data_IF_369546913027
#
_entry.id   IF_369546913027
#
_cell.length_a   1.000
_cell.length_b   1.000
_cell.length_c   1.000
_cell.angle_alpha   90.00
_cell.angle_beta   90.00
_cell.angle_gamma   90.00
#
_symmetry.space_group_name_H-M   'P 1'
#
loop_
_entity.id
_entity.type
_entity.pdbx_description
1 polymer ?
#
# COMPACT_ATOMS: atom_id res chain seq x y z
N UNK A 1 18.28 55.09 -0.36
CA UNK A 1 18.35 54.11 -1.62
C UNK A 1 18.98 52.43 -1.14
N UNK A 2 19.55 52.45 -0.01
CA UNK A 2 19.81 51.19 0.21
C UNK A 2 18.89 49.87 1.33
N UNK A 3 17.71 50.88 1.78
CA UNK A 3 16.33 50.16 2.44
C UNK A 3 15.51 49.03 0.89
N UNK A 4 15.34 49.73 -0.11
CA UNK A 4 14.72 49.57 -1.41
C UNK A 4 15.20 48.18 -1.77
N UNK A 5 16.65 48.63 -2.00
CA UNK A 5 17.44 47.29 -2.63
C UNK A 5 17.36 45.72 -1.68
N UNK A 6 17.63 46.15 -0.29
CA UNK A 6 17.46 44.74 0.37
C UNK A 6 15.65 44.34 0.43
N UNK A 7 14.72 45.29 0.24
CA UNK A 7 13.67 44.53 0.11
C UNK A 7 13.39 43.82 -1.18
N UNK A 8 13.78 44.21 -2.20
CA UNK A 8 13.65 44.00 -3.16
C UNK A 8 14.61 42.39 -3.49
N UNK A 9 16.26 42.38 -2.98
CA UNK A 9 16.33 41.44 -2.30
C UNK A 9 16.13 40.20 -1.75
N UNK A 10 15.36 40.74 -0.96
CA UNK A 10 14.23 39.51 -0.08
C UNK A 10 13.05 39.19 -0.59
N UNK A 11 12.39 39.82 -1.75
CA UNK A 11 11.45 39.22 -2.21
C UNK A 11 12.11 38.86 -2.95
N UNK A 12 12.55 38.93 -4.09
CA UNK A 12 13.58 37.58 -5.16
C UNK A 12 13.59 36.44 -4.93
N UNK A 13 14.63 36.75 -3.57
CA UNK A 13 15.37 35.26 -2.80
C UNK A 13 13.87 34.43 -2.22
N UNK A 14 12.90 34.90 -1.99
CA UNK A 14 12.05 34.19 -1.72
C UNK A 14 11.19 33.37 -2.69
N UNK A 15 10.77 34.60 -3.30
CA UNK A 15 9.89 34.35 -4.87
C UNK A 15 11.24 33.11 -5.84
N UNK A 16 12.39 33.29 -5.70
CA UNK A 16 13.13 32.53 -6.01
C UNK A 16 13.07 30.81 -5.33
N UNK A 17 13.29 31.30 -3.71
CA UNK A 17 12.58 29.60 -3.10
C UNK A 17 11.65 29.06 -3.32
N UNK A 18 10.46 29.73 -3.52
CA UNK A 18 9.26 29.42 -4.33
C UNK A 18 8.98 28.84 -5.46
N UNK A 19 10.22 29.59 -6.37
CA UNK A 19 10.02 28.90 -7.68
C UNK A 19 11.05 27.80 -7.88
N UNK A 20 11.79 28.01 -7.12
CA UNK A 20 13.24 26.61 -7.34
C UNK A 20 12.98 25.13 -6.30
N UNK A 21 11.63 25.55 -6.16
CA UNK A 21 10.97 24.26 -5.44
C UNK A 21 11.83 24.48 -3.88
N UNK A 22 12.15 24.54 -3.14
CA UNK A 22 13.16 25.12 -1.79
C UNK A 22 12.34 25.81 -0.90
N UNK A 23 10.97 25.71 -1.03
CA UNK A 23 10.22 25.56 0.74
C UNK A 23 10.55 24.48 1.39
N UNK A 24 11.14 25.21 2.34
CA UNK A 24 11.32 24.27 3.87
C UNK A 24 10.39 23.23 3.65
N UNK A 25 11.07 21.85 3.26
CA UNK A 25 9.98 20.61 3.01
C UNK A 25 10.23 20.46 4.71
N UNK A 26 9.42 20.91 5.12
CA UNK A 26 8.91 20.64 6.97
C UNK A 26 8.30 18.83 7.10
N UNK A 27 10.16 18.62 7.35
CA UNK A 27 10.27 17.23 7.94
C UNK A 27 9.33 16.62 9.11
N UNK A 28 8.58 15.98 8.82
CA UNK A 28 7.94 15.08 9.95
C UNK A 28 8.92 14.96 10.87
N UNK A 29 9.52 15.24 12.28
CA UNK A 29 9.86 14.42 13.25
C UNK A 29 9.24 13.80 13.93
N UNK A 30 10.21 12.37 13.68
CA UNK A 30 9.69 11.12 14.06
C UNK A 30 11.10 10.09 14.87
N UNK A 31 11.16 9.71 15.65
CA UNK A 31 12.13 8.57 16.22
C UNK A 31 12.07 7.07 15.66
N UNK A 32 11.08 7.05 14.64
CA UNK A 32 10.42 5.71 13.89
C UNK A 32 10.43 5.58 12.92
N UNK A 33 10.05 4.77 12.02
CA UNK A 33 9.92 4.30 10.31
C UNK A 33 8.59 4.69 10.19
N UNK A 34 7.74 5.40 11.12
CA UNK A 34 6.36 5.93 11.00
C UNK A 34 6.27 7.45 12.02
N UNK A 35 5.17 8.24 11.55
CA UNK A 35 4.63 9.21 12.42
C UNK A 35 3.60 9.12 12.55
N UNK A 36 2.71 8.95 13.98
CA UNK A 36 1.12 9.13 14.08
C UNK A 36 1.09 10.47 14.51
N UNK A 37 -0.10 10.83 13.79
CA UNK A 37 -0.75 12.11 13.92
C UNK A 37 -2.35 11.95 14.51
N UNK A 38 -2.99 12.76 15.04
CA UNK A 38 -4.65 12.79 15.85
C UNK A 38 -5.11 13.98 15.77
N UNK A 39 -6.28 14.27 15.73
CA UNK A 39 -6.70 15.90 15.68
C UNK A 39 -6.69 16.26 17.20
N UNK A 40 -6.54 17.69 16.91
CA UNK A 40 -6.12 18.37 18.75
C UNK A 40 -6.72 19.49 18.12
N UNK A 41 -8.19 19.94 18.61
CA UNK A 41 -8.94 21.06 18.37
C UNK A 41 -9.15 21.48 17.22
N UNK A 42 -9.69 20.28 16.40
CA UNK A 42 -10.24 20.53 15.75
C UNK A 42 -8.90 20.62 13.59
N UNK A 43 -7.92 20.66 14.36
CA UNK A 43 -6.47 20.25 13.37
C UNK A 43 -5.69 19.22 13.88
N UNK A 44 -5.36 18.62 12.06
CA UNK A 44 -4.50 17.18 12.67
C UNK A 44 -3.13 17.66 12.93
N UNK A 45 -2.69 16.78 13.74
CA UNK A 45 -1.39 17.60 14.44
C UNK A 45 -0.83 15.98 14.48
N UNK A 46 1.00 16.29 14.48
CA UNK A 46 1.49 15.34 14.65
C UNK A 46 1.73 15.40 16.11
N UNK A 47 2.12 13.79 16.42
CA UNK A 47 2.34 13.30 18.43
C UNK A 47 3.36 13.92 18.49
N UNK A 48 4.09 14.29 20.11
CA UNK A 48 5.42 14.08 20.23
C UNK A 48 5.90 12.97 19.91
N UNK A 49 6.87 12.95 19.92
CA UNK A 49 8.25 11.59 19.90
C UNK A 49 8.06 10.62 20.61
N UNK A 50 7.68 10.92 22.31
CA UNK A 50 7.46 10.89 23.37
C UNK A 50 5.73 10.59 24.17
N UNK A 51 5.00 10.45 22.77
CA UNK A 51 3.73 10.39 23.19
C UNK A 51 3.65 8.99 23.51
N UNK A 52 2.50 8.36 24.22
CA UNK A 52 2.82 6.88 24.74
C UNK A 52 1.77 6.27 23.66
N UNK A 53 0.96 7.17 22.93
CA UNK A 53 0.09 6.45 22.02
C UNK A 53 1.30 5.49 20.85
N UNK A 54 2.88 6.05 20.61
CA UNK A 54 3.83 5.01 19.97
C UNK A 54 3.81 3.87 20.16
N UNK A 55 4.22 3.67 21.56
CA UNK A 55 4.23 2.31 22.48
C UNK A 55 3.39 1.72 22.65
N UNK A 56 1.92 2.18 22.60
CA UNK A 56 0.88 1.01 22.19
C UNK A 56 0.72 1.06 21.23
N UNK A 57 0.68 1.29 19.84
CA UNK A 57 0.56 1.34 18.58
C UNK A 57 1.65 0.05 18.35
N UNK A 58 3.05 0.56 18.50
CA UNK A 58 4.15 -0.68 18.14
C UNK A 58 3.69 -1.91 18.53
N UNK A 59 3.27 -2.53 20.53
CA UNK A 59 2.53 -3.05 21.03
C UNK A 59 1.20 -3.93 20.55
N UNK A 60 0.10 -3.03 20.25
CA UNK A 60 -0.76 -3.45 19.75
C UNK A 60 -1.02 -4.08 18.08
N UNK A 61 -0.13 -2.93 17.62
CA UNK A 61 -0.33 -3.35 16.33
C UNK A 61 0.94 -3.91 15.22
N UNK A 62 1.97 -3.04 15.60
CA UNK A 62 3.28 -3.42 14.90
C UNK A 62 3.84 -4.39 15.34
N UNK A 63 3.41 -5.32 16.50
CA UNK A 63 3.78 -6.46 17.06
C UNK A 63 3.46 -7.54 16.27
N UNK A 64 2.87 -7.43 15.36
CA UNK A 64 2.25 -8.62 13.88
C UNK A 64 3.58 -8.38 12.84
N UNK A 65 4.33 -9.03 12.77
CA UNK A 65 5.31 -9.50 11.71
C UNK A 65 4.84 -9.17 10.46
N UNK A 66 3.64 -9.20 10.07
CA UNK A 66 2.78 -9.09 8.93
C UNK A 66 2.99 -7.76 8.47
N UNK A 67 2.45 -7.22 9.33
CA UNK A 67 2.26 -5.51 9.53
C UNK A 67 3.72 -4.62 9.41
N UNK A 68 4.46 -5.27 10.54
CA UNK A 68 5.42 -4.77 9.75
C UNK A 68 6.27 -4.83 9.04
N UNK A 69 6.68 -5.86 8.18
CA UNK A 69 6.88 -6.15 6.70
C UNK A 69 6.30 -5.14 5.64
N UNK A 70 4.96 -5.53 6.10
CA UNK A 70 4.00 -3.86 5.23
C UNK A 70 4.46 -2.42 5.38
N UNK A 71 5.02 -1.91 6.88
CA UNK A 71 5.62 -1.13 6.75
C UNK A 71 7.07 -0.58 6.50
N UNK A 72 8.10 -1.83 6.31
CA UNK A 72 9.27 -1.74 5.61
C UNK A 72 8.79 -1.70 3.94
N UNK A 73 8.14 -2.75 3.35
CA UNK A 73 7.78 -2.87 1.95
C UNK A 73 7.03 -0.94 1.57
N UNK A 74 6.56 -0.28 2.06
CA UNK A 74 6.67 1.10 2.13
C UNK A 74 7.55 1.72 2.03
N UNK A 75 8.23 1.63 2.92
CA UNK A 75 9.66 2.00 3.36
C UNK A 75 10.91 2.22 2.12
N UNK A 76 10.83 1.01 1.80
CA UNK A 76 11.69 0.04 0.48
C UNK A 76 11.24 0.84 -0.61
N UNK A 77 9.85 1.03 -0.91
CA UNK A 77 9.74 1.14 -2.11
C UNK A 77 9.57 3.05 -2.22
N UNK A 78 10.04 4.12 -0.98
CA UNK A 78 10.01 5.20 -1.32
C UNK A 78 11.59 5.67 -1.51
N UNK A 79 12.51 3.84 -1.08
CA UNK A 79 13.92 4.11 -1.45
C UNK A 79 14.05 3.82 -2.16
N UNK A 80 13.53 2.83 -2.88
CA UNK A 80 13.49 2.41 -4.56
C UNK A 80 12.98 3.71 -5.75
N UNK A 81 12.14 4.61 -5.21
CA UNK A 81 12.31 5.75 -6.27
C UNK A 81 13.45 7.09 -5.86
N UNK A 82 13.86 6.80 -4.72
CA UNK A 82 15.43 7.71 -4.55
C UNK A 82 16.85 6.68 -5.21
N UNK A 83 16.75 5.68 -5.27
CA UNK A 83 17.73 4.91 -5.58
C UNK A 83 17.46 4.83 -7.34
N UNK A 84 16.26 4.95 -8.25
CA UNK A 84 16.18 4.52 -9.41
C UNK A 84 16.46 6.19 -9.86
N UNK A 85 16.21 7.32 -9.42
CA UNK A 85 15.83 8.46 -9.89
C UNK A 85 14.81 8.51 -11.01
N UNK A 86 13.46 7.73 -10.16
CA UNK A 86 12.08 7.96 -11.06
C UNK A 86 11.61 9.17 -10.80
N UNK A 87 10.12 9.00 -11.93
CA UNK A 87 9.61 10.22 -11.33
C UNK A 87 8.68 9.76 -10.06
N UNK A 88 8.52 10.10 -9.02
CA UNK A 88 8.00 10.41 -7.71
C UNK A 88 6.50 10.97 -7.72
N UNK A 89 5.50 9.86 -7.45
CA UNK A 89 4.48 10.35 -7.72
C UNK A 89 3.66 11.27 -6.77
N UNK A 90 4.16 10.99 -5.31
CA UNK A 90 4.07 11.36 -3.99
C UNK A 90 5.72 12.00 -3.40
N UNK A 91 5.95 13.24 -4.00
CA UNK A 91 7.35 13.19 -3.58
C UNK A 91 7.43 14.26 -2.19
N UNK A 92 6.17 14.45 -1.38
CA UNK A 92 6.35 14.75 0.14
C UNK A 92 6.04 13.78 1.01
N UNK A 93 5.43 12.60 0.30
CA UNK A 93 4.81 11.49 1.02
C UNK A 93 6.59 10.78 0.94
N UNK A 94 7.19 10.75 -0.19
CA UNK A 94 8.66 10.00 -0.31
C UNK A 94 9.48 10.66 0.46
N UNK A 95 9.61 12.14 0.54
CA UNK A 95 10.65 12.59 1.46
C UNK A 95 10.57 12.40 3.22
N UNK A 96 9.31 12.06 3.59
CA UNK A 96 8.85 11.44 4.73
C UNK A 96 8.75 10.16 5.18
N UNK A 97 8.35 10.19 6.77
CA UNK A 97 8.21 8.58 7.00
C UNK A 97 6.79 8.22 6.92
N UNK A 98 6.23 7.48 6.69
CA UNK A 98 4.64 6.81 6.42
C UNK A 98 3.51 7.41 7.97
N UNK A 99 3.34 8.48 7.50
CA UNK A 99 2.48 9.34 8.48
C UNK A 99 1.15 8.63 8.65
N UNK A 100 0.92 8.32 9.82
CA UNK A 100 -0.29 7.25 10.27
C UNK A 100 -1.07 8.10 10.82
N UNK A 101 -2.88 8.71 10.27
CA UNK A 101 -3.66 8.97 11.33
C UNK A 101 -4.33 8.14 12.22
N UNK A 102 -4.41 8.27 13.36
CA UNK A 102 -4.91 7.23 14.59
C UNK A 102 -5.89 7.39 14.40
N UNK A 103 -7.12 8.46 14.68
CA UNK A 103 -8.83 8.35 14.76
C UNK A 103 -9.04 9.41 13.59
N UNK A 104 -8.64 8.84 12.18
CA UNK A 104 -9.40 8.84 11.24
C UNK A 104 -10.67 8.61 10.83
N UNK A 105 -11.81 9.39 10.21
CA UNK A 105 -13.28 9.12 10.04
C UNK A 105 -13.67 7.92 9.63
N UNK A 106 -12.83 7.84 8.96
CA UNK A 106 -12.89 5.99 7.97
C UNK A 106 -11.34 5.67 7.70
N UNK A 107 -11.17 4.14 7.36
CA UNK A 107 -10.16 3.55 7.38
C UNK A 107 -9.52 3.71 5.74
N UNK A 108 -7.99 4.24 5.37
CA UNK A 108 -7.47 4.40 4.08
C UNK A 108 -6.69 5.10 3.92
N UNK A 109 -6.46 5.17 2.60
CA UNK A 109 -5.76 6.55 1.92
C UNK A 109 -6.37 7.85 3.16
N UNK A 110 -5.72 8.67 3.06
CA UNK A 110 -5.88 9.66 2.93
C UNK A 110 -4.89 10.71 2.18
N UNK A 111 -5.60 11.95 1.37
CA UNK A 111 -4.86 12.32 0.25
C UNK A 111 -4.39 14.09 0.79
N UNK A 112 -3.18 14.32 0.53
CA UNK A 112 -2.92 16.04 0.88
C UNK A 112 -3.42 16.37 2.10
N UNK A 113 -2.75 15.27 2.86
CA UNK A 113 -2.88 15.72 4.44
C UNK A 113 -1.76 16.49 4.97
N UNK A 114 -2.65 17.82 5.38
CA UNK A 114 -1.83 18.65 6.02
C UNK A 114 -2.08 18.72 7.77
N UNK A 115 -0.66 18.30 8.35
CA UNK A 115 -0.61 18.28 9.35
C UNK A 115 0.41 19.12 10.13
N UNK A 116 -0.29 19.54 11.58
CA UNK A 116 1.05 20.50 12.48
C UNK A 116 1.89 19.59 13.20
N UNK A 117 3.03 20.40 12.69
CA UNK A 117 4.19 19.68 13.57
C UNK A 117 5.33 20.84 14.36
N UNK A 118 6.34 20.83 14.81
CA UNK A 118 6.88 21.28 15.74
C UNK A 118 7.49 22.40 14.71
N UNK A 119 6.63 23.89 15.05
CA UNK A 119 7.65 25.12 13.42
C UNK A 119 6.96 25.36 13.14
N UNK A 120 6.28 24.57 12.52
CA UNK A 120 4.95 24.73 11.24
C UNK A 120 4.05 24.06 11.04
N UNK A 121 3.71 23.52 9.69
CA UNK A 121 3.18 22.84 8.92
C UNK A 121 3.59 22.31 7.70
N UNK A 122 3.92 20.97 8.15
CA UNK A 122 4.05 19.13 7.18
C UNK A 122 2.38 19.47 6.05
N UNK A 123 2.86 18.65 4.73
CA UNK A 123 1.75 18.40 3.59
C UNK A 123 2.24 17.10 3.29
N UNK A 124 1.55 15.99 3.03
CA UNK A 124 2.05 14.66 3.01
C UNK A 124 0.86 14.53 2.10
N UNK A 125 1.39 13.81 0.49
CA UNK A 125 0.40 13.55 -0.63
C UNK A 125 -0.92 12.10 0.41
N UNK A 126 0.14 11.15 0.49
CA UNK A 126 -0.70 10.30 0.90
C UNK A 126 -0.13 10.05 2.32
N UNK A 127 -1.15 9.15 3.37
CA UNK A 127 -1.09 9.23 4.40
C UNK A 127 -1.63 7.82 4.71
N UNK A 128 -1.90 7.21 5.66
CA UNK A 128 -3.00 6.33 6.11
C UNK A 128 -3.65 6.44 7.69
N UNK A 129 -4.88 6.43 7.04
CA UNK A 129 -6.01 6.22 8.34
C UNK A 129 -6.07 5.14 8.61
N UNK A 130 -6.43 4.75 10.13
CA UNK A 130 -6.27 3.94 11.06
C UNK A 130 -7.50 3.57 11.82
N UNK A 131 -8.23 5.06 12.18
CA UNK A 131 -9.39 5.21 12.84
C UNK A 131 -10.29 4.80 12.41
N UNK A 132 -11.63 4.86 13.13
CA UNK A 132 -12.78 4.73 13.21
C UNK A 132 -13.82 5.54 13.98
N UNK A 133 -14.27 6.32 13.28
CA UNK A 133 -15.61 7.07 13.62
C UNK A 133 -14.36 8.26 14.19
N UNK A 134 -13.80 8.97 13.67
CA UNK A 134 -12.90 9.97 14.49
C UNK A 134 -12.14 9.70 15.83
N UNK A 135 -12.33 8.31 16.13
CA UNK A 135 -11.62 7.74 17.18
C UNK A 135 -10.30 7.17 17.00
N UNK A 136 -9.41 6.74 18.12
CA UNK A 136 -8.32 5.95 18.07
C UNK A 136 -8.94 4.43 17.98
N UNK A 137 -9.13 3.89 17.15
CA UNK A 137 -8.81 2.59 17.38
C UNK A 137 -7.88 1.44 17.13
N UNK A 138 -6.86 1.02 18.49
CA UNK A 138 -6.04 0.35 18.18
C UNK A 138 -6.04 -1.61 17.58
N UNK A 139 -7.06 -1.80 18.10
CA UNK A 139 -7.40 -3.25 17.37
C UNK A 139 -8.07 -3.52 16.62
N UNK A 140 -9.04 -2.07 16.34
CA UNK A 140 -9.59 -2.15 14.90
C UNK A 140 -8.58 -1.82 13.74
N UNK A 141 -7.43 -0.75 13.77
CA UNK A 141 -6.50 -0.34 13.51
C UNK A 141 -5.25 -1.75 12.63
N UNK A 142 -5.25 -2.79 13.85
CA UNK A 142 -4.50 -3.76 13.63
C UNK A 142 -4.90 -4.75 12.34
N UNK A 143 -6.13 -5.10 12.65
CA UNK A 143 -7.22 -5.83 11.44
C UNK A 143 -7.16 -5.22 10.29
N UNK A 144 -7.12 -3.92 10.49
CA UNK A 144 -8.02 -3.07 8.41
C UNK A 144 -6.34 -2.91 8.40
N UNK A 145 -5.02 -2.48 9.28
CA UNK A 145 -4.13 -1.93 8.27
C UNK A 145 -3.40 -2.78 6.91
N UNK A 146 -3.11 -3.90 6.87
CA UNK A 146 -2.72 -4.48 6.09
C UNK A 146 -4.10 -4.31 4.61
N UNK A 147 -5.51 -4.28 4.61
CA UNK A 147 -6.05 -3.86 3.54
C UNK A 147 -5.56 -2.34 3.39
N UNK A 148 -6.13 -1.45 4.35
CA UNK A 148 -5.46 -0.10 4.09
C UNK A 148 -3.91 -0.04 3.44
N UNK A 149 -3.08 -0.36 3.16
CA UNK A 149 -1.62 -0.27 2.77
C UNK A 149 -2.01 -0.51 0.99
N UNK A 150 -2.93 -2.19 0.78
CA UNK A 150 -3.01 -2.23 -0.68
C UNK A 150 -3.35 -0.83 -1.24
N UNK A 151 -4.55 0.05 -1.23
CA UNK A 151 -4.51 0.51 -2.15
C UNK A 151 -3.05 2.53 -1.49
N UNK A 152 -2.62 2.39 -0.55
CA UNK A 152 -1.49 3.08 -0.57
C UNK A 152 -0.37 2.61 -1.06
N UNK A 153 0.09 1.38 -1.39
CA UNK A 153 1.06 1.44 -1.69
C UNK A 153 0.90 0.83 -3.62
N UNK A 154 -0.60 0.96 -4.32
CA UNK A 154 -0.48 1.35 -5.30
C UNK A 154 -0.68 2.74 -5.83
N UNK A 155 -0.91 3.54 -5.07
CA UNK A 155 -0.73 4.89 -5.13
C UNK A 155 0.35 5.81 -5.09
N UNK A 156 1.18 4.62 -4.15
CA UNK A 156 2.82 5.19 -4.14
C UNK A 156 3.68 4.94 -5.61
N UNK A 157 2.90 3.91 -5.82
CA UNK A 157 3.62 3.53 -7.09
C UNK A 157 3.09 4.11 -9.09
N UNK A 158 1.86 5.22 -8.50
CA UNK A 158 1.45 5.72 -9.68
C UNK A 158 0.30 5.76 -10.09
N UNK A 159 -0.44 4.87 -9.42
CA UNK A 159 -1.95 4.14 -10.11
C UNK A 159 -2.57 5.16 -8.85
N UNK A 160 -3.81 5.60 -9.78
CA UNK A 160 -4.72 5.98 -9.67
C UNK A 160 -5.91 5.35 -8.87
N UNK A 161 -6.72 5.49 -7.87
CA UNK A 161 -7.99 4.42 -7.62
C UNK A 161 -9.45 5.15 -8.32
N UNK A 162 -10.01 3.98 -8.76
CA UNK A 162 -11.36 4.01 -9.20
C UNK A 162 -12.24 5.22 -8.27
N UNK A 163 -13.18 6.36 -9.12
CA UNK A 163 -13.57 7.08 -8.85
C UNK A 163 -14.32 6.57 -7.32
N UNK A 164 -14.23 7.20 -6.03
CA UNK A 164 -15.15 7.06 -4.96
C UNK A 164 -14.85 5.61 -4.34
N UNK A 165 -13.70 5.25 -4.68
CA UNK A 165 -13.24 3.91 -4.33
C UNK A 165 -13.23 3.75 -2.11
N UNK A 166 -13.58 2.94 -2.20
CA UNK A 166 -13.19 2.74 -0.66
C UNK A 166 -12.56 1.69 -0.20
N UNK A 167 -11.95 1.62 1.22
CA UNK A 167 -12.52 -0.15 1.60
C UNK A 167 -13.92 -1.12 1.85
N UNK A 168 -14.80 -0.53 1.86
CA UNK A 168 -16.25 -0.38 1.56
C UNK A 168 -16.53 -1.91 1.05
N UNK A 169 -15.75 -1.55 0.28
CA UNK A 169 -15.68 -2.62 -1.22
C UNK A 169 -15.32 -3.73 -0.79
N UNK A 170 -14.29 -4.28 0.23
CA UNK A 170 -14.31 -5.62 0.83
C UNK A 170 -15.20 -5.62 1.59
N UNK A 171 -16.32 -5.78 1.51
CA UNK A 171 -17.63 -6.53 2.30
C UNK A 171 -18.37 -7.40 1.47
N UNK A 172 -18.42 -7.41 -0.09
CA UNK A 172 -18.97 -8.46 -0.55
C UNK A 172 -17.90 -8.31 -2.02
N UNK A 173 -16.65 -9.67 -1.38
CA UNK A 173 -15.48 -9.30 -2.54
C UNK A 173 -15.79 -10.22 -4.00
N UNK A 174 -17.31 -10.86 -3.88
CA UNK A 174 -17.90 -12.28 -4.90
C UNK A 174 -18.49 -11.08 -5.87
N UNK A 175 -18.76 -10.14 -5.83
CA UNK A 175 -19.85 -9.04 -6.39
C UNK A 175 -18.45 -8.63 -7.50
N UNK A 176 -19.35 -9.01 -8.79
CA UNK A 176 -18.39 -8.44 -9.90
C UNK A 176 -18.79 -6.55 -9.76
N UNK A 177 -17.50 -6.29 -9.76
CA UNK A 177 -17.46 -4.89 -9.59
C UNK A 177 -16.06 -4.54 -11.31
N UNK A 178 -16.38 -3.34 -11.27
CA UNK A 178 -15.38 -3.02 -12.92
C UNK A 178 -14.03 -3.31 -12.35
N UNK A 179 -13.43 -3.44 -13.69
CA UNK A 179 -11.97 -4.34 -13.58
C UNK A 179 -11.12 -3.79 -12.93
N UNK A 180 -11.01 -2.50 -13.06
CA UNK A 180 -10.05 -1.74 -12.04
C UNK A 180 -10.34 -1.51 -10.35
N UNK A 181 -11.80 -1.15 -10.28
CA UNK A 181 -12.14 -1.69 -8.86
C UNK A 181 -11.96 -3.14 -8.06
N UNK A 182 -11.86 -4.18 -8.90
CA UNK A 182 -11.36 -5.32 -8.65
C UNK A 182 -9.39 -5.52 -8.67
N UNK A 183 -9.16 -5.00 -9.26
CA UNK A 183 -7.66 -4.71 -8.94
C UNK A 183 -7.59 -4.13 -7.86
N UNK A 184 -8.16 -3.12 -7.20
CA UNK A 184 -7.74 -2.65 -6.11
C UNK A 184 -7.88 -3.10 -4.81
N UNK A 185 -9.13 -3.51 -4.96
CA UNK A 185 -9.94 -4.21 -4.49
C UNK A 185 -9.64 -5.78 -3.76
N UNK A 186 -8.78 -6.55 -4.75
CA UNK A 186 -8.38 -7.43 -5.11
C UNK A 186 -6.44 -7.13 -4.15
N UNK A 187 -5.91 -6.03 -4.49
CA UNK A 187 -4.60 -6.45 -3.91
C UNK A 187 -5.27 -5.80 -2.34
N UNK A 188 -6.24 -5.22 -1.68
CA UNK A 188 -6.25 -4.86 -0.54
C UNK A 188 -6.43 -5.86 -0.06
N UNK A 189 -7.49 -7.22 -0.49
CA UNK A 189 -7.87 -8.33 0.01
C UNK A 189 -6.38 -9.40 0.08
N UNK A 190 -5.44 -8.82 -0.40
CA UNK A 190 -4.37 -10.06 -1.02
C UNK A 190 -3.51 -9.81 0.22
N UNK A 191 -3.36 -8.82 0.87
CA UNK A 191 -2.19 -7.84 1.84
C UNK A 191 -3.14 -8.99 3.28
N UNK A 192 -4.79 -8.23 3.42
CA UNK A 192 -5.34 -8.92 4.11
C UNK A 192 -5.10 -10.37 3.95
N UNK A 193 -5.32 -11.20 3.45
CA UNK A 193 -4.92 -12.65 3.42
C UNK A 193 -3.48 -13.13 3.81
N UNK A 194 -2.75 -12.17 3.62
CA UNK A 194 -1.06 -12.50 4.08
C UNK A 194 -1.32 -12.30 5.58
N UNK A 195 -2.29 -11.47 5.98
CA UNK A 195 -2.25 -10.76 7.52
C UNK A 195 -2.44 -12.01 8.28
N UNK A 196 -4.02 -12.24 7.45
CA UNK A 196 -5.00 -13.53 8.11
C UNK A 196 -4.64 -15.07 8.23
N UNK A 197 -3.26 -14.97 7.73
CA UNK A 197 -2.75 -16.46 6.94
C UNK A 197 -1.88 -17.07 8.22
N UNK A 198 -1.43 -16.63 9.27
CA UNK A 198 -0.78 -17.76 10.48
C UNK A 198 -1.92 -17.61 11.88
N UNK A 199 -3.37 -16.91 11.41
CA UNK A 199 -4.54 -17.44 12.06
C UNK A 199 -5.15 -18.52 11.08
N UNK A 200 -5.45 -18.58 10.05
CA UNK A 200 -5.58 -19.80 9.17
C UNK A 200 -5.07 -21.09 9.27
N UNK A 201 -3.41 -21.41 9.32
CA UNK A 201 -2.64 -22.35 8.74
C UNK A 201 -2.59 -22.84 10.41
N UNK A 202 -3.46 -22.25 11.74
CA UNK A 202 -3.20 -22.73 12.86
C UNK A 202 -3.60 -24.40 13.15
N UNK A 203 -2.87 -25.14 13.97
CA UNK A 203 -3.19 -26.13 14.94
C UNK A 203 -4.11 -25.77 15.95
N UNK A 204 -5.46 -25.52 16.10
CA UNK A 204 -5.54 -25.40 17.36
C UNK A 204 -5.08 -25.38 18.63
N UNK A 205 -4.11 -26.41 18.91
CA UNK A 205 -3.15 -26.62 20.07
C UNK A 205 -1.96 -25.95 19.84
N UNK A 206 -1.47 -25.20 18.88
CA UNK A 206 -0.65 -24.29 19.05
C UNK A 206 -0.71 -22.61 19.96
N UNK A 207 0.14 -22.85 21.10
CA UNK A 207 0.25 -21.90 21.92
C UNK A 207 1.21 -20.33 21.90
N UNK A 208 2.21 -20.22 20.29
CA UNK A 208 3.02 -19.31 20.53
C UNK A 208 2.21 -18.03 20.28
N UNK A 209 1.13 -17.50 19.25
CA UNK A 209 0.27 -16.51 19.22
C UNK A 209 -0.79 -16.15 20.56
N UNK A 210 -0.75 -16.58 21.10
CA UNK A 210 -1.49 -17.02 22.51
C UNK A 210 -1.53 -15.48 23.52
N UNK A 211 -1.10 -14.26 22.71
CA UNK A 211 -0.76 -12.84 23.92
C UNK A 211 -1.66 -11.68 22.50
N UNK A 212 -1.96 -12.61 21.42
CA UNK A 212 -2.51 -11.27 20.44
C UNK A 212 -3.82 -11.01 20.48
N UNK A 213 -4.72 -10.44 19.97
CA UNK A 213 -6.03 -10.07 19.57
C UNK A 213 -6.22 -11.17 18.43
N UNK A 214 -7.15 -12.34 19.01
CA UNK A 214 -7.74 -12.64 17.04
C UNK A 214 -8.58 -11.23 16.32
N UNK A 215 -7.78 -12.18 15.34
CA UNK A 215 -8.91 -11.17 14.03
C UNK A 215 -10.38 -11.80 14.02
N UNK A 216 -10.88 -10.77 14.03
CA UNK A 216 -12.67 -11.08 13.78
C UNK A 216 -13.07 -12.21 13.11
N UNK A 217 -14.03 -12.72 13.28
CA UNK A 217 -14.78 -14.37 12.58
C UNK A 217 -14.87 -14.01 11.46
N UNK A 218 -15.27 -12.90 10.84
CA UNK A 218 -15.95 -12.55 9.62
C UNK A 218 -14.88 -12.53 8.32
N UNK A 219 -14.03 -11.68 9.23
CA UNK A 219 -12.52 -11.49 8.59
C UNK A 219 -11.68 -12.92 8.13
N UNK A 220 -11.56 -13.92 9.10
CA UNK A 220 -11.06 -15.07 9.29
C UNK A 220 -11.76 -15.60 8.09
N UNK A 221 -13.01 -15.89 8.47
CA UNK A 221 -14.15 -16.54 7.20
C UNK A 221 -14.12 -16.18 6.56
N UNK A 222 -14.07 -14.75 5.51
CA UNK A 222 -13.83 -14.20 4.05
C UNK A 222 -12.52 -15.30 3.99
N UNK A 223 -11.54 -14.58 4.51
CA UNK A 223 -10.02 -15.06 3.57
C UNK A 223 -9.90 -16.33 3.75
N UNK A 224 -10.50 -17.18 4.44
CA UNK A 224 -11.03 -18.81 4.48
C UNK A 224 -11.94 -19.07 3.63
N UNK A 225 -13.10 -18.59 2.87
CA UNK A 225 -13.15 -18.44 1.65
C UNK A 225 -12.91 -18.26 0.36
N UNK A 226 -11.54 -17.01 0.54
CA UNK A 226 -10.85 -16.62 -0.45
C UNK A 226 -9.85 -18.19 -1.09
N UNK A 227 -8.95 -18.17 0.22
CA UNK A 227 -7.94 -19.39 0.01
C UNK A 227 -8.48 -20.63 -0.43
N UNK A 228 -9.82 -21.11 -0.22
CA UNK A 228 -10.39 -22.34 -0.82
C UNK A 228 -11.06 -22.20 -2.05
N UNK A 229 -11.55 -21.13 -2.31
CA UNK A 229 -12.50 -21.02 -3.80
C UNK A 229 -11.60 -21.50 -5.30
N UNK A 230 -12.59 -22.72 -6.01
CA UNK A 230 -11.91 -23.03 -6.96
C UNK A 230 -12.53 -22.16 -8.20
N UNK A 231 -11.32 -22.04 -8.92
CA UNK A 231 -11.97 -21.32 -10.69
C UNK A 231 -13.10 -21.67 -10.78
N UNK A 232 -14.36 -20.82 -10.91
CA UNK A 232 -15.75 -21.37 -11.52
C UNK A 232 -16.03 -19.73 -11.94
N UNK A 233 -16.58 -20.56 -13.27
CA UNK A 233 -17.07 -19.33 -13.90
C UNK A 233 -16.35 -18.80 -15.40
N UNK A 234 -16.69 -17.45 -15.65
CA UNK A 234 -16.05 -16.93 -17.24
C UNK A 234 -15.22 -15.93 -16.48
N UNK A 235 -13.77 -15.88 -17.47
CA UNK A 235 -12.84 -15.39 -17.06
C UNK A 235 -13.26 -13.82 -17.41
N UNK A 236 -14.39 -12.87 -18.30
CA UNK A 236 -14.95 -12.07 -18.18
C UNK A 236 -15.54 -11.48 -16.43
N UNK A 237 -15.93 -12.46 -15.99
CA UNK A 237 -16.86 -12.33 -14.64
C UNK A 237 -15.67 -12.25 -13.81
N UNK A 238 -14.59 -13.21 -13.62
CA UNK A 238 -13.60 -13.67 -13.10
C UNK A 238 -12.32 -11.94 -12.83
N UNK A 239 -12.10 -11.48 -14.28
CA UNK A 239 -11.24 -10.27 -13.93
C UNK A 239 -11.83 -9.38 -13.06
N UNK A 240 -13.27 -8.94 -13.19
CA UNK A 240 -14.21 -8.66 -12.32
C UNK A 240 -14.78 -8.43 -10.78
N UNK A 241 -14.23 -9.29 -10.91
CA UNK A 241 -14.58 -10.24 -8.95
C UNK A 241 -13.54 -9.83 -8.30
N UNK A 242 -13.41 -8.88 -7.49
CA UNK A 242 -12.30 -9.02 -6.25
C UNK A 242 -11.40 -9.95 -5.63
N UNK A 243 -12.16 -11.04 -4.88
CA UNK A 243 -11.89 -12.36 -4.77
C UNK A 243 -10.90 -13.23 -5.65
N UNK A 244 -11.52 -13.45 -7.23
CA UNK A 244 -10.65 -14.03 -7.93
C UNK A 244 -9.44 -12.99 -8.28
N UNK A 245 -9.00 -12.03 -8.22
CA UNK A 245 -7.78 -11.12 -8.47
C UNK A 245 -7.12 -11.27 -7.20
N UNK A 246 -7.79 -11.23 -5.78
CA UNK A 246 -7.33 -11.52 -4.75
C UNK A 246 -6.38 -12.58 -4.73
N UNK A 247 -7.15 -14.18 -5.09
CA UNK A 247 -6.55 -15.13 -5.11
C UNK A 247 -5.16 -15.28 -6.00
N UNK A 248 -5.55 -14.79 -7.41
CA UNK A 248 -4.68 -14.77 -8.21
C UNK A 248 -2.79 -13.95 -7.37
N UNK A 249 -3.28 -12.69 -6.84
CA UNK A 249 -2.36 -11.89 -6.07
C UNK A 249 -1.60 -12.66 -5.13
N UNK A 250 -1.96 -13.16 -4.36
CA UNK A 250 -2.01 -14.48 -3.22
C UNK A 250 -1.01 -15.43 -3.46
N UNK A 251 -1.70 -16.04 -4.76
CA UNK A 251 -0.50 -16.74 -5.77
C UNK A 251 0.62 -16.52 -6.46
N UNK A 252 0.15 -15.04 -6.79
CA UNK A 252 1.67 -14.30 -7.24
C UNK A 252 2.59 -14.44 -5.78
N UNK A 253 2.25 -13.78 -5.18
CA UNK A 253 2.98 -13.76 -3.85
C UNK A 253 4.04 -14.66 -2.94
N UNK A 254 3.00 -16.04 -3.07
CA UNK A 254 3.42 -17.12 -2.63
C UNK A 254 4.48 -17.77 -3.61
N UNK A 255 4.26 -17.78 -5.30
CA UNK A 255 5.07 -18.62 -5.57
C UNK A 255 6.34 -17.91 -6.49
N UNK A 256 6.46 -16.68 -6.23
CA UNK A 256 7.54 -15.39 -7.10
C UNK A 256 8.68 -15.75 -6.44
N UNK A 257 9.95 -15.98 -6.31
CA UNK A 257 11.08 -16.34 -6.13
C UNK A 257 11.99 -14.98 -5.89
N UNK A 258 13.09 -15.10 -5.14
CA UNK A 258 13.68 -14.02 -4.98
C UNK A 258 14.03 -13.69 -6.32
N UNK A 259 14.41 -14.36 -7.55
CA UNK A 259 15.08 -13.80 -8.49
C UNK A 259 14.41 -12.70 -9.16
N UNK A 260 15.54 -11.62 -9.43
CA UNK A 260 14.63 -10.66 -10.54
C UNK A 260 15.73 -10.06 -11.64
N UNK A 261 15.46 -9.66 -12.86
CA UNK A 261 16.43 -9.24 -14.09
C UNK A 261 17.63 -8.18 -13.54
N UNK A 262 18.78 -8.27 -13.86
CA UNK A 262 19.80 -6.94 -13.20
C UNK A 262 19.20 -5.60 -13.62
N UNK A 263 18.72 -5.42 -14.67
CA UNK A 263 18.10 -4.06 -14.94
C UNK A 263 17.05 -3.57 -13.98
N UNK A 264 16.83 -3.98 -12.98
CA UNK A 264 15.83 -3.79 -11.91
C UNK A 264 16.62 -3.57 -10.41
N UNK A 265 17.74 -3.81 -10.26
CA UNK A 265 18.48 -4.10 -9.39
C UNK A 265 18.53 -3.12 -8.89
N UNK A 266 18.42 -1.67 -9.10
CA UNK A 266 18.40 -0.28 -8.06
C UNK A 266 17.12 -0.21 -7.92
N UNK A 267 15.78 -0.63 -8.06
CA UNK A 267 14.46 -1.11 -7.61
C UNK A 267 14.43 -1.89 -6.42
N UNK A 268 15.26 -2.87 -6.45
CA UNK A 268 15.38 -4.34 -5.94
C UNK A 268 16.51 -4.05 -4.54
N UNK A 269 17.19 -2.93 -4.43
CA UNK A 269 18.52 -2.94 -3.63
C UNK A 269 17.47 -2.68 -2.14
N UNK A 270 17.20 -2.14 -1.58
CA UNK A 270 16.33 -1.62 -0.92
C UNK A 270 15.45 -2.75 -0.29
N UNK A 271 14.95 -3.47 -0.46
CA UNK A 271 14.08 -4.94 -0.20
C UNK A 271 14.82 -5.84 0.79
N UNK A 272 14.01 -6.17 1.58
CA UNK A 272 14.50 -7.42 2.21
C UNK A 272 14.16 -8.90 1.70
N UNK A 273 14.22 -9.80 1.41
CA UNK A 273 13.77 -11.22 0.79
C UNK A 273 12.40 -11.77 0.99
N UNK A 274 11.91 -11.34 1.96
CA UNK A 274 10.27 -11.16 2.43
C UNK A 274 10.05 -10.67 1.38
N UNK A 275 10.20 -9.43 1.01
CA UNK A 275 9.39 -8.13 0.53
C UNK A 275 9.38 -8.36 -1.32
N UNK A 276 10.25 -9.20 -1.56
CA UNK A 276 11.06 -9.33 -2.86
C UNK A 276 9.37 -9.66 -3.70
N UNK A 277 8.69 -10.67 -3.72
CA UNK A 277 7.50 -11.27 -3.99
C UNK A 277 6.38 -9.59 -4.34
N UNK A 278 6.19 -8.90 -2.84
CA UNK A 278 5.41 -8.02 -3.28
C UNK A 278 6.04 -6.57 -3.75
N UNK A 279 7.30 -6.38 -3.61
CA UNK A 279 8.10 -5.43 -4.27
C UNK A 279 7.95 -5.56 -6.37
N UNK A 280 7.95 -6.87 -6.76
CA UNK A 280 7.51 -7.28 -7.92
C UNK A 280 6.23 -7.04 -8.25
N UNK A 281 5.38 -7.34 -7.40
CA UNK A 281 3.94 -6.71 -8.25
C UNK A 281 4.00 -5.76 -8.23
N UNK A 282 4.52 -4.88 -6.96
CA UNK A 282 4.34 -2.65 -7.12
C UNK A 282 5.55 -2.80 -8.59
N UNK A 283 6.52 -3.06 -8.59
CA UNK A 283 7.41 -2.70 -10.05
C UNK A 283 6.76 -3.43 -11.05
N UNK A 284 5.55 -3.90 -11.08
CA UNK A 284 4.96 -4.76 -12.04
C UNK A 284 3.66 -3.46 -12.33
N UNK A 285 2.75 -2.55 -11.00
CA UNK A 285 1.80 -1.72 -11.02
C UNK A 285 2.85 -0.41 -11.77
N UNK A 286 3.72 -0.43 -11.01
CA UNK A 286 4.65 0.87 -12.29
C UNK A 286 4.91 1.20 -13.14
N UNK A 287 5.22 0.03 -13.85
CA UNK A 287 5.67 -0.04 -15.07
C UNK A 287 3.87 -0.46 -16.19
N UNK A 288 2.98 -0.55 -15.44
CA UNK A 288 1.33 -0.71 -16.39
C UNK A 288 1.25 1.21 -16.97
N UNK A 289 0.40 0.57 -18.47
CA UNK A 289 0.35 1.81 -18.95
C UNK A 289 -0.17 2.90 -18.26
N UNK A 290 -0.22 4.03 -18.64
CA UNK A 290 -1.52 4.97 -17.71
C UNK A 290 -2.77 4.80 -18.02
N UNK A 291 -3.32 5.34 -17.21
CA UNK A 291 -5.08 4.68 -17.09
C UNK A 291 -5.34 3.99 -16.28
N UNK A 292 -7.08 3.18 -16.27
CA UNK A 292 -7.49 2.78 -15.98
C UNK A 292 -6.81 1.25 -15.79
N UNK A 293 -6.05 0.68 -15.19
CA UNK A 293 -5.40 -0.26 -14.70
C UNK A 293 -6.12 -1.52 -14.37
N UNK A 294 -5.86 -2.89 -15.48
CA UNK A 294 -6.48 -4.02 -14.49
C UNK A 294 -5.56 -5.11 -14.60
N UNK A 295 -6.42 -6.35 -14.12
CA UNK A 295 -5.80 -7.40 -13.60
C UNK A 295 -4.89 -8.26 -14.98
N UNK A 296 -5.24 -7.77 -15.85
CA UNK A 296 -4.86 -8.21 -17.32
C UNK A 296 -3.96 -7.39 -17.56
N UNK A 297 -3.95 -6.04 -17.60
CA UNK A 297 -2.35 -5.19 -17.24
C UNK A 297 -1.44 -5.69 -17.09
N UNK A 298 -1.89 -6.05 -15.08
CA UNK A 298 -0.96 -6.93 -14.53
C UNK A 298 -0.23 -7.79 -14.89
N UNK A 299 -0.76 -9.06 -15.71
CA UNK A 299 -0.38 -10.04 -15.85
C UNK A 299 0.55 -10.02 -16.90
N UNK A 300 0.11 -9.08 -18.16
CA UNK A 300 0.72 -8.71 -19.38
C UNK A 300 2.04 -8.29 -19.19
N UNK A 301 2.02 -7.02 -17.89
CA UNK A 301 2.95 -6.28 -17.96
C UNK A 301 4.08 -6.93 -16.91
N UNK A 302 3.72 -8.09 -15.90
CA UNK A 302 4.73 -8.91 -15.00
C UNK A 302 5.41 -9.77 -16.02
N UNK A 303 4.57 -10.57 -16.97
CA UNK A 303 5.08 -11.39 -17.53
C UNK A 303 6.17 -10.35 -18.64
N UNK A 304 5.98 -9.53 -18.83
CA UNK A 304 6.96 -8.71 -19.50
C UNK A 304 8.20 -8.42 -18.77
N UNK A 305 8.57 -8.33 -17.43
CA UNK A 305 9.22 -7.35 -16.29
C UNK A 305 10.12 -8.63 -16.11
N UNK A 306 9.36 -9.78 -15.77
CA UNK A 306 10.09 -10.78 -15.17
C UNK A 306 9.85 -12.06 -16.70
N UNK A 307 10.70 -12.08 -17.47
CA UNK A 307 10.08 -13.35 -18.51
C UNK A 307 10.82 -14.63 -17.88
N UNK A 308 11.46 -14.93 -16.80
CA UNK A 308 11.59 -16.67 -16.62
C UNK A 308 10.32 -16.94 -15.62
N UNK A 309 9.44 -15.88 -15.15
CA UNK A 309 8.02 -16.03 -14.44
C UNK A 309 6.83 -15.86 -15.84
N UNK A 310 7.27 -15.86 -16.97
CA UNK A 310 6.25 -15.62 -17.65
C UNK A 310 4.73 -17.19 -17.94
N UNK A 311 6.02 -17.74 -18.04
CA UNK A 311 5.07 -19.25 -17.78
C UNK A 311 4.17 -19.58 -16.50
N UNK A 312 4.76 -19.37 -15.54
CA UNK A 312 3.85 -19.20 -14.62
C UNK A 312 2.88 -18.67 -13.92
N UNK A 313 2.83 -17.13 -14.58
CA UNK A 313 2.33 -16.26 -14.08
C UNK A 313 0.83 -16.55 -14.85
N UNK A 314 1.13 -17.05 -16.36
CA UNK A 314 -0.10 -17.15 -17.04
C UNK A 314 -0.46 -18.46 -17.03
N UNK A 315 -0.08 -19.48 -16.07
CA UNK A 315 -0.38 -20.35 -15.42
C UNK A 315 -1.56 -20.40 -14.37
N UNK A 316 -0.84 -19.74 -13.84
CA UNK A 316 -1.70 -19.23 -12.19
C UNK A 316 -2.87 -18.01 -12.91
N UNK A 317 -2.58 -17.59 -13.78
CA UNK A 317 -4.17 -16.60 -14.48
C UNK A 317 -4.88 -17.20 -14.99
N UNK A 318 -4.81 -18.67 -15.84
CA UNK A 318 -5.38 -19.53 -16.40
C UNK A 318 -6.44 -20.55 -15.68
N UNK A 319 -5.07 -20.47 -14.22
CA UNK A 319 -6.16 -21.40 -13.22
C UNK A 319 -6.59 -20.74 -12.21
N UNK A 320 -7.09 -19.70 -12.28
CA UNK A 320 -7.57 -18.73 -11.35
C UNK A 320 -8.78 -18.08 -11.92
N UNK A 321 -8.51 -17.18 -13.02
CA UNK A 321 -9.16 -16.41 -13.41
C UNK A 321 -10.25 -17.23 -15.04
N UNK A 322 -9.84 -18.32 -15.03
CA UNK A 322 -10.26 -19.21 -16.42
C UNK A 322 -8.99 -18.79 -17.41
N UNK A 323 -9.76 -19.77 -18.64
CA UNK A 323 -8.62 -19.66 -19.92
C UNK A 323 -8.41 -18.01 -20.38
N UNK A 324 -7.68 -18.05 -20.50
CA UNK A 324 -7.93 -16.54 -21.89
C UNK A 324 -7.96 -16.41 -23.36
N UNK A 325 -8.78 -15.53 -23.73
CA UNK A 325 -8.64 -15.66 -25.25
C UNK A 325 -7.14 -14.92 -26.12
N UNK A 326 -6.78 -16.51 -26.12
CA UNK A 326 -5.13 -16.50 -26.88
C UNK A 326 -5.67 -16.62 -28.41
N UNK A 327 -5.60 -15.43 -28.39
CA UNK A 327 -5.52 -14.62 -30.04
C UNK A 327 -4.14 -15.63 -30.47
N UNK A 328 -4.49 -16.40 -31.46
CA UNK A 328 -3.09 -17.00 -31.93
C UNK A 328 -2.02 -16.05 -32.50
N UNK A 329 -0.96 -15.76 -31.67
CA UNK A 329 0.76 -15.15 -31.73
C UNK A 329 1.39 -16.22 -32.55
N UNK A 330 2.06 -15.77 -33.84
CA UNK A 330 2.68 -16.62 -34.98
C UNK A 330 3.71 -17.15 -34.47
N UNK A 331 3.83 -18.39 -34.59
CA UNK A 331 5.34 -18.97 -34.65
C UNK A 331 6.31 -18.78 -34.96
#
# INVERSE_FOLDING_TARGET
MSQRLVRLGCSVLAVALVLTGCVLRASIPTQRPYALARRVEGSLAVLATDDPLYEAFDEQVLSDATLQCLLGLFEHTTESFLATNGVIPAPQTVANYLLIVADSEIPGVLHDTRVAVPGGQARVELALGLGQEGRVDLTGARHRMAAAMGPLLLELVGRRPPEGFTLGALTSPDTPVSSQEALWAGYALALEADYARPYLDRDPHDVPLAALPLPPEDLLARQSALCAGEATGPREEAVRTPSRVAALLIALHRQAGHYYPQQYMLWMVSYEPEEVPYAKVLLAMLRMPPGDATVEDLIATYAHTYPAERHSVHALADAILGPGDRAAGPP
#
